data_IF_558187207928
#
_entry.id   IF_558187207928
#
_cell.length_a   1.000
_cell.length_b   1.000
_cell.length_c   1.000
_cell.angle_alpha   90.00
_cell.angle_beta   90.00
_cell.angle_gamma   90.00
#
_symmetry.space_group_name_H-M   'P 1'
#
loop_
_entity.id
_entity.type
_entity.pdbx_description
1 polymer ?
#
# COMPACT_ATOMS: atom_id res chain seq x y z
N UNK A 1 -0.56 8.92 0.18
CA UNK A 1 -0.61 9.93 0.88
C UNK A 1 -1.09 9.89 2.45
N UNK A 2 -0.58 8.57 2.78
CA UNK A 2 -0.90 7.71 4.05
C UNK A 2 -2.03 7.74 5.17
N UNK A 3 -2.67 7.97 4.17
CA UNK A 3 -4.50 7.92 4.74
C UNK A 3 -4.98 6.29 4.71
N UNK A 4 -5.90 6.46 5.50
CA UNK A 4 -6.57 5.26 5.71
C UNK A 4 -8.36 5.10 5.71
N UNK A 5 -8.88 4.57 4.84
CA UNK A 5 -10.20 4.55 4.92
C UNK A 5 -10.90 4.44 6.37
N UNK A 6 -11.97 5.38 6.43
CA UNK A 6 -12.79 5.38 7.61
C UNK A 6 -13.91 4.14 7.35
N UNK A 7 -14.09 3.42 8.55
CA UNK A 7 -15.51 2.49 8.69
C UNK A 7 -16.24 3.09 7.91
N UNK A 8 -16.88 4.24 7.93
CA UNK A 8 -18.66 5.02 7.67
C UNK A 8 -18.14 5.31 6.36
N UNK A 9 -17.23 5.42 5.66
CA UNK A 9 -17.05 5.80 4.44
C UNK A 9 -16.58 4.43 3.57
N UNK A 10 -15.46 3.39 3.78
CA UNK A 10 -16.12 2.19 3.09
C UNK A 10 -17.28 1.16 3.24
N UNK A 11 -18.43 1.73 4.26
CA UNK A 11 -19.89 0.90 3.92
C UNK A 11 -20.44 1.99 2.75
N UNK A 12 -20.11 3.18 3.07
CA UNK A 12 -20.52 3.90 2.15
C UNK A 12 -20.20 3.49 0.93
N UNK A 13 -18.70 3.57 0.48
CA UNK A 13 -18.22 2.49 -0.97
C UNK A 13 -18.97 1.48 -1.20
N UNK A 14 -18.91 0.59 -0.39
CA UNK A 14 -19.82 -0.75 -0.84
C UNK A 14 -21.13 -0.47 -1.19
N UNK A 15 -21.81 0.45 -0.61
CA UNK A 15 -23.54 0.57 -0.76
C UNK A 15 -23.67 1.14 -2.20
N UNK A 16 -22.90 1.89 -2.36
CA UNK A 16 -22.67 2.48 -4.10
C UNK A 16 -22.29 1.45 -5.09
N UNK A 17 -21.01 0.71 -4.75
CA UNK A 17 -20.91 -0.10 -6.00
C UNK A 17 -21.94 -1.47 -5.86
N UNK A 18 -22.59 -1.66 -4.74
CA UNK A 18 -23.95 -2.21 -4.71
C UNK A 18 -25.05 -2.10 -5.84
N UNK A 19 -25.05 -0.58 -5.44
CA UNK A 19 -26.12 0.20 -6.18
C UNK A 19 -25.82 -0.01 -7.64
N UNK A 20 -25.21 0.35 -8.02
CA UNK A 20 -24.01 0.40 -8.91
C UNK A 20 -23.90 -0.65 -9.78
N UNK A 21 -23.73 -1.38 -9.63
CA UNK A 21 -23.25 -3.11 -9.91
C UNK A 21 -21.91 -3.21 -10.54
N UNK A 22 -21.23 -2.03 -9.38
CA UNK A 22 -19.59 -2.10 -9.64
C UNK A 22 -18.61 -3.21 -9.20
N UNK A 23 -17.78 -3.56 -9.18
CA UNK A 23 -16.85 -3.98 -8.65
C UNK A 23 -15.48 -3.35 -7.77
N UNK A 24 -14.92 -3.29 -7.26
CA UNK A 24 -14.05 -2.62 -6.41
C UNK A 24 -12.83 -3.30 -6.60
N UNK A 25 -11.84 -2.90 -6.72
CA UNK A 25 -10.21 -3.38 -6.82
C UNK A 25 -9.88 -2.40 -5.61
N UNK A 26 -9.02 -3.48 -4.73
CA UNK A 26 -8.50 -3.08 -3.68
C UNK A 26 -7.34 -3.79 -3.51
N UNK A 27 -6.20 -2.26 -4.22
CA UNK A 27 -4.46 -2.58 -4.21
C UNK A 27 -4.27 -1.89 -3.01
N UNK A 28 -3.66 -2.78 -2.47
CA UNK A 28 -3.55 -2.72 -1.02
C UNK A 28 -1.80 -2.91 -0.55
N UNK A 29 -0.59 -2.95 -1.52
CA UNK A 29 0.71 -3.37 -1.13
C UNK A 29 1.37 -2.56 -0.02
N UNK A 30 0.84 -2.03 1.20
CA UNK A 30 1.05 -1.71 2.11
C UNK A 30 0.21 -2.17 3.14
N UNK A 31 -0.35 -3.20 2.75
CA UNK A 31 -1.38 -3.85 3.99
C UNK A 31 -0.75 -4.13 5.19
N UNK A 32 0.56 -4.49 5.15
CA UNK A 32 1.14 -4.99 6.00
C UNK A 32 2.19 -4.86 7.29
N UNK A 33 2.19 -2.84 6.98
CA UNK A 33 2.27 -2.30 7.34
C UNK A 33 0.94 -1.43 8.37
N UNK A 34 0.08 -1.79 8.16
CA UNK A 34 -1.34 -1.22 8.62
C UNK A 34 -1.26 -2.26 9.92
N UNK A 35 -2.33 -1.46 10.73
CA UNK A 35 -2.36 -2.29 12.33
C UNK A 35 -3.73 -3.37 11.80
N UNK A 36 -3.63 -4.42 12.33
CA UNK A 36 -4.68 -5.50 11.86
C UNK A 36 -6.32 -5.15 11.90
N UNK A 37 -6.42 -3.88 13.01
CA UNK A 37 -7.82 -3.20 12.66
C UNK A 37 -8.28 -2.35 11.52
N UNK A 38 -7.11 -1.73 10.67
CA UNK A 38 -7.07 -1.23 9.71
C UNK A 38 -8.52 -1.23 8.61
N UNK A 39 -9.38 -0.90 8.27
CA UNK A 39 -10.17 -1.24 8.00
C UNK A 39 -10.01 -1.89 6.12
N UNK A 40 -10.27 -2.95 5.46
CA UNK A 40 -10.32 -3.08 4.29
C UNK A 40 -11.40 -3.47 4.12
N UNK A 41 -12.06 -3.31 2.49
CA UNK A 41 -13.16 -3.24 1.32
C UNK A 41 -13.65 -4.95 1.69
N UNK A 42 -12.67 -5.88 1.32
CA UNK A 42 -12.33 -7.09 1.00
C UNK A 42 -12.89 -7.78 2.34
N UNK A 43 -12.69 -7.31 3.26
CA UNK A 43 -12.77 -7.97 4.55
C UNK A 43 -14.56 -7.87 5.06
N UNK A 44 -14.63 -6.65 4.77
CA UNK A 44 -16.58 -5.94 4.82
C UNK A 44 -17.33 -6.52 3.91
N UNK A 45 -16.56 -7.09 2.88
CA UNK A 45 -17.76 -7.55 1.80
C UNK A 45 -17.63 -8.90 1.41
N UNK A 46 -16.49 -9.78 2.02
CA UNK A 46 -16.42 -10.97 2.28
C UNK A 46 -15.88 -11.43 0.39
N UNK A 47 -15.30 -10.56 -0.02
CA UNK A 47 -14.78 -10.50 -1.33
C UNK A 47 -16.43 -11.23 -2.62
N UNK A 48 -17.41 -10.38 -2.35
CA UNK A 48 -18.57 -10.68 -3.30
C UNK A 48 -18.61 -9.85 -4.59
N UNK A 49 -18.14 -8.32 -3.84
CA UNK A 49 -17.56 -7.99 -5.38
C UNK A 49 -16.35 -6.74 -5.25
N UNK A 50 -15.82 -7.34 -4.10
CA UNK A 50 -14.37 -6.58 -4.04
C UNK A 50 -13.29 -7.80 -4.55
N UNK A 51 -12.34 -7.25 -5.26
CA UNK A 51 -11.07 -7.85 -5.54
C UNK A 51 -10.01 -7.06 -4.82
N UNK A 52 -9.65 -8.17 -3.84
CA UNK A 52 -8.28 -7.54 -3.10
C UNK A 52 -7.06 -7.78 -4.03
N UNK A 53 -6.08 -6.77 -3.76
CA UNK A 53 -4.66 -7.85 -4.63
C UNK A 53 -3.36 -7.14 -3.38
N UNK A 54 -2.53 -8.26 -3.00
CA UNK A 54 -1.49 -7.98 -2.09
C UNK A 54 -0.26 -8.31 -2.69
N UNK A 55 0.74 -7.61 -2.23
CA UNK A 55 2.14 -8.10 -2.41
C UNK A 55 3.30 -8.58 -1.19
N UNK A 56 4.06 -9.14 -1.41
CA UNK A 56 5.51 -9.24 -0.80
C UNK A 56 6.43 -8.08 -1.13
N UNK A 57 6.17 -7.23 -2.06
CA UNK A 57 7.02 -6.19 -2.81
C UNK A 57 7.60 -5.32 -1.90
N UNK A 58 6.96 -5.03 -0.92
CA UNK A 58 6.94 -3.80 0.31
C UNK A 58 7.62 -4.30 1.51
N UNK A 59 6.97 -5.52 1.70
CA UNK A 59 7.38 -6.09 2.81
C UNK A 59 8.13 -6.77 3.54
N UNK A 60 8.48 -7.59 2.17
CA UNK A 60 9.38 -8.76 2.04
C UNK A 60 10.61 -8.07 1.22
N UNK A 61 10.55 -8.49 -0.30
CA UNK A 61 11.27 -8.02 -1.55
C UNK A 61 10.80 -7.92 -2.36
N UNK A 62 11.18 -6.40 -3.38
CA UNK A 62 10.59 -6.44 -4.23
C UNK A 62 11.30 -6.80 -5.76
N UNK A 63 12.67 -7.23 -4.88
CA UNK A 63 12.94 -8.68 -6.21
C UNK A 63 12.49 -9.98 -6.46
N UNK A 64 11.65 -10.32 -5.84
CA UNK A 64 10.73 -12.06 -5.36
C UNK A 64 9.98 -11.51 -6.78
N UNK A 65 9.15 -10.34 -6.89
CA UNK A 65 7.70 -10.28 -7.70
C UNK A 65 6.64 -11.12 -7.40
N UNK A 66 6.43 -11.45 -6.58
CA UNK A 66 5.62 -12.39 -5.60
C UNK A 66 3.94 -11.52 -4.83
N UNK A 67 3.09 -11.53 -5.39
CA UNK A 67 1.55 -11.19 -5.15
C UNK A 67 0.68 -12.11 -5.03
N UNK A 68 -0.91 -11.66 -4.71
CA UNK A 68 -1.54 -12.82 -4.89
C UNK A 68 -3.00 -11.53 -5.19
N UNK A 69 -3.89 -12.26 -5.98
CA UNK A 69 -4.91 -11.47 -6.16
C UNK A 69 -6.38 -12.57 -4.83
N UNK A 70 -6.90 -12.11 -4.18
CA UNK A 70 -8.20 -12.62 -3.46
C UNK A 70 -9.32 -12.05 -4.17
N UNK A 71 -10.39 -13.04 -4.43
CA UNK A 71 -11.75 -12.68 -5.56
C UNK A 71 -12.84 -13.77 -5.19
N UNK A 72 -13.68 -13.76 -5.89
CA UNK A 72 -14.79 -14.80 -5.80
C UNK A 72 -14.05 -15.99 -6.55
N UNK A 73 -14.61 -17.16 -6.56
CA UNK A 73 -14.30 -18.27 -6.82
C UNK A 73 -14.03 -18.96 -8.29
N UNK A 74 -14.78 -18.31 -9.12
CA UNK A 74 -15.26 -18.38 -10.22
C UNK A 74 -14.62 -17.14 -10.82
N UNK A 75 -14.13 -15.50 -10.47
CA UNK A 75 -13.25 -15.16 -11.15
C UNK A 75 -11.61 -15.15 -10.99
N UNK A 76 -11.24 -15.83 -9.57
CA UNK A 76 -10.39 -16.99 -9.65
C UNK A 76 -9.56 -17.87 -10.26
N UNK A 77 -10.71 -18.73 -11.02
CA UNK A 77 -10.30 -19.42 -11.91
C UNK A 77 -10.28 -18.71 -13.25
N UNK A 78 -11.28 -18.18 -14.05
CA UNK A 78 -10.62 -17.15 -14.89
C UNK A 78 -9.34 -16.45 -14.57
N UNK A 79 -9.33 -15.81 -13.75
CA UNK A 79 -7.62 -15.51 -13.64
C UNK A 79 -6.70 -16.36 -13.69
N UNK A 80 -6.75 -17.42 -13.15
CA UNK A 80 -5.79 -18.42 -13.12
C UNK A 80 -5.56 -18.69 -14.87
N UNK A 81 -6.45 -19.10 -15.24
CA UNK A 81 -6.09 -19.29 -17.14
C UNK A 81 -6.04 -18.42 -17.96
N UNK A 82 -6.23 -17.11 -17.56
CA UNK A 82 -5.74 -15.97 -18.14
C UNK A 82 -4.13 -16.04 -17.59
N UNK A 83 -3.71 -15.86 -16.69
CA UNK A 83 -2.21 -16.25 -16.08
C UNK A 83 -1.45 -17.22 -16.88
N UNK A 84 -2.04 -18.29 -16.73
CA UNK A 84 -1.57 -19.81 -17.99
C UNK A 84 -1.40 -19.23 -19.06
N UNK A 85 -2.30 -18.31 -20.18
CA UNK A 85 -2.21 -17.80 -21.29
C UNK A 85 -1.25 -16.87 -21.29
N UNK A 86 -1.17 -16.18 -20.74
CA UNK A 86 -0.60 -14.30 -21.06
C UNK A 86 1.33 -14.80 -20.26
N UNK A 87 1.42 -15.40 -18.93
CA UNK A 87 2.46 -15.93 -18.62
C UNK A 87 3.14 -16.79 -18.57
N UNK A 88 2.38 -18.16 -18.54
CA UNK A 88 2.55 -19.77 -19.02
C UNK A 88 3.23 -20.04 -17.28
N UNK A 89 3.87 -19.34 -16.67
CA UNK A 89 4.10 -19.45 -15.54
C UNK A 89 4.93 -18.84 -14.63
N UNK A 90 4.61 -18.25 -13.49
CA UNK A 90 5.68 -17.39 -12.72
C UNK A 90 6.82 -18.31 -12.12
N UNK A 91 7.97 -17.40 -10.93
CA UNK A 91 8.87 -18.41 -10.69
C UNK A 91 8.25 -18.93 -9.68
N UNK A 92 8.03 -20.07 -9.89
CA UNK A 92 8.11 -21.21 -8.84
C UNK A 92 8.97 -21.07 -7.59
N UNK A 93 10.08 -20.79 -7.77
CA UNK A 93 10.98 -20.62 -6.65
C UNK A 93 10.77 -19.52 -5.34
N UNK A 94 10.46 -18.23 -6.39
CA UNK A 94 10.13 -17.41 -5.42
C UNK A 94 9.11 -17.47 -4.70
N UNK A 95 7.69 -18.18 -5.65
CA UNK A 95 6.31 -18.10 -5.15
C UNK A 95 6.95 -19.46 -3.93
N UNK A 96 7.93 -20.42 -3.75
CA UNK A 96 8.52 -21.21 -2.82
C UNK A 96 8.80 -20.55 -1.62
N UNK A 97 9.84 -19.66 -1.83
CA UNK A 97 10.46 -19.04 -0.84
C UNK A 97 9.34 -18.46 0.23
N UNK A 98 8.53 -17.59 -0.45
CA UNK A 98 7.73 -16.68 0.29
C UNK A 98 6.59 -18.02 1.09
N UNK A 99 6.19 -18.90 0.35
CA UNK A 99 5.47 -19.98 1.13
C UNK A 99 6.07 -20.43 2.07
N UNK A 100 6.92 -20.83 2.26
CA UNK A 100 8.34 -21.55 2.98
C UNK A 100 8.09 -20.43 4.40
N UNK A 101 8.43 -18.85 3.89
CA UNK A 101 8.01 -17.84 5.28
C UNK A 101 7.15 -17.81 5.68
N UNK A 102 6.12 -18.23 5.30
CA UNK A 102 4.80 -17.54 5.53
C UNK A 102 4.71 -19.03 6.80
N UNK A 103 4.44 -20.11 6.22
CA UNK A 103 4.01 -21.21 6.58
C UNK A 103 5.00 -21.75 8.15
N UNK A 104 6.68 -21.35 8.13
CA UNK A 104 7.31 -21.22 9.54
C UNK A 104 7.35 -20.15 10.20
N UNK A 105 6.74 -19.08 9.99
CA UNK A 105 6.06 -17.99 10.97
C UNK A 105 7.54 -17.06 11.02
N UNK A 106 8.11 -17.36 9.90
CA UNK A 106 9.68 -16.22 9.74
C UNK A 106 8.94 -14.98 8.92
N UNK A 107 7.50 -15.07 8.19
CA UNK A 107 7.39 -13.60 7.88
C UNK A 107 6.76 -12.94 8.85
N UNK A 108 6.12 -13.56 9.49
CA UNK A 108 5.38 -12.40 10.90
C UNK A 108 6.22 -12.07 11.69
N UNK A 109 7.52 -12.92 11.99
CA UNK A 109 8.68 -12.26 12.85
C UNK A 109 9.12 -11.53 12.33
N UNK A 110 9.46 -11.24 10.68
CA UNK A 110 10.16 -10.05 10.28
C UNK A 110 9.42 -8.91 9.91
N UNK A 111 8.21 -8.83 9.74
CA UNK A 111 6.93 -8.20 10.01
C UNK A 111 6.94 -6.87 11.17
N UNK A 112 7.26 -7.76 12.35
CA UNK A 112 6.95 -7.24 13.46
C UNK A 112 8.37 -6.79 14.09
N UNK A 113 9.71 -6.98 13.71
CA UNK A 113 10.76 -5.91 13.32
C UNK A 113 10.24 -4.47 12.57
N UNK A 114 10.09 -5.04 11.19
CA UNK A 114 10.07 -4.00 10.05
C UNK A 114 9.18 -2.96 10.89
N UNK A 115 7.83 -3.59 11.62
CA UNK A 115 6.86 -2.31 11.78
C UNK A 115 7.16 -0.93 13.09
N UNK A 116 8.46 -2.36 13.92
CA UNK A 116 9.12 -1.10 14.89
C UNK A 116 9.96 -0.09 14.31
N UNK A 117 10.78 -0.57 13.55
CA UNK A 117 12.17 -0.13 12.53
C UNK A 117 10.53 1.25 11.92
N UNK A 118 10.35 0.81 11.20
CA UNK A 118 9.31 1.51 10.13
C UNK A 118 8.08 3.14 11.61
N UNK A 119 7.60 2.36 12.76
CA UNK A 119 7.12 3.52 13.28
C UNK A 119 8.31 4.44 14.45
N UNK A 120 9.48 4.04 14.44
CA UNK A 120 10.62 4.79 15.12
C UNK A 120 10.85 5.61 13.70
N UNK A 121 11.32 5.17 12.70
CA UNK A 121 11.66 6.45 11.59
C UNK A 121 10.56 7.68 11.58
N UNK A 122 8.92 6.69 11.20
CA UNK A 122 8.11 7.80 10.77
C UNK A 122 7.82 8.89 12.40
N UNK A 123 8.03 8.40 13.43
CA UNK A 123 7.85 9.11 14.06
C UNK A 123 8.76 10.16 14.72
N UNK A 124 10.16 10.11 14.10
CA UNK A 124 11.53 10.89 13.97
C UNK A 124 10.86 12.20 13.07
N UNK A 125 10.48 11.62 11.30
CA UNK A 125 10.26 12.42 10.63
C UNK A 125 9.37 13.34 11.18
N UNK A 126 8.26 12.50 11.40
CA UNK A 126 6.92 13.67 11.84
C UNK A 126 7.77 14.55 12.33
N UNK A 127 8.64 14.49 14.06
CA UNK A 127 8.91 15.28 14.96
C UNK A 127 9.94 16.16 14.10
N UNK A 128 10.78 16.04 13.45
CA UNK A 128 11.82 16.87 12.72
C UNK A 128 11.07 17.78 11.65
N UNK A 129 10.20 17.41 10.71
CA UNK A 129 9.13 18.03 9.85
C UNK A 129 8.40 19.23 11.08
N UNK A 130 7.63 18.98 12.12
CA UNK A 130 7.46 19.56 12.95
C UNK A 130 8.21 20.79 13.44
N UNK A 131 9.25 20.67 13.92
CA UNK A 131 10.54 21.52 14.12
C UNK A 131 10.31 22.42 12.53
N UNK A 132 10.50 22.11 11.43
CA UNK A 132 11.09 23.04 10.55
C UNK A 132 9.59 23.85 10.49
N UNK A 133 8.50 23.59 10.85
CA UNK A 133 7.06 24.01 10.26
C UNK A 133 6.44 23.61 9.19
N UNK A 134 6.94 22.24 9.00
CA UNK A 134 5.93 21.49 7.69
C UNK A 134 5.02 21.03 8.26
N UNK A 135 3.85 21.02 7.34
CA UNK A 135 2.38 20.26 8.03
C UNK A 135 2.23 19.10 6.78
N UNK A 136 2.12 18.01 7.91
CA UNK A 136 1.79 16.70 7.47
C UNK A 136 0.92 16.57 7.17
N UNK A 137 0.13 15.79 6.57
CA UNK A 137 -1.36 15.52 5.86
C UNK A 137 -1.65 13.74 6.43
N UNK A 138 -1.95 13.33 6.91
CA UNK A 138 -3.12 12.18 7.06
C UNK A 138 -1.58 11.54 7.77
N UNK A 139 -1.82 11.88 9.74
CA UNK A 139 -0.40 11.33 10.77
C UNK A 139 -0.67 9.72 10.60
N UNK A 140 0.14 8.86 10.25
CA UNK A 140 -0.06 7.65 10.52
C UNK A 140 1.39 6.96 11.13
N UNK A 141 1.28 6.12 12.54
CA UNK A 141 2.51 6.14 13.40
C UNK A 141 3.22 5.02 12.38
N UNK A 142 2.38 4.17 11.25
CA UNK A 142 3.64 3.15 10.53
C UNK A 142 3.08 3.46 8.85
N UNK A 143 3.95 4.23 8.37
CA UNK A 143 3.71 4.58 7.24
C UNK A 143 5.36 4.86 6.28
N UNK A 144 5.08 4.37 5.04
CA UNK A 144 6.26 4.53 3.99
C UNK A 144 6.84 5.72 3.11
N UNK A 145 5.44 6.43 3.05
CA UNK A 145 5.21 7.62 2.34
C UNK A 145 4.57 9.03 3.52
N UNK A 146 4.97 9.97 3.43
CA UNK A 146 4.61 11.18 4.30
C UNK A 146 4.37 12.32 3.25
N UNK A 147 2.62 12.81 3.45
CA UNK A 147 2.57 13.75 2.05
C UNK A 147 2.66 14.82 3.44
N UNK A 148 3.44 15.78 2.67
CA UNK A 148 3.89 17.14 3.37
C UNK A 148 3.86 18.37 2.87
N UNK A 149 3.51 19.35 3.22
CA UNK A 149 3.43 21.09 2.83
C UNK A 149 4.60 21.38 3.15
N UNK A 150 5.71 22.34 2.13
CA UNK A 150 6.96 22.81 3.31
C UNK A 150 6.62 24.36 2.77
N UNK A 151 6.55 24.87 4.24
CA UNK A 151 6.12 26.45 4.75
C UNK A 151 7.08 27.59 2.99
N UNK A 152 6.55 28.10 2.60
CA UNK A 152 7.28 28.79 1.56
C UNK A 152 7.57 28.21 0.28
N UNK A 153 6.89 27.09 0.01
CA UNK A 153 7.23 26.56 -1.41
C UNK A 153 5.22 26.40 -2.03
N UNK A 154 5.43 26.93 -2.88
CA UNK A 154 4.35 26.92 -3.96
C UNK A 154 3.95 25.99 -5.14
N UNK A 155 5.71 25.81 -5.43
CA UNK A 155 5.84 24.63 -6.52
C UNK A 155 6.64 23.79 -6.34
N UNK A 156 5.73 22.62 -6.17
CA UNK A 156 6.82 21.06 -5.81
C UNK A 156 7.37 20.51 -6.85
N UNK A 157 7.37 20.75 -7.99
CA UNK A 157 7.75 19.95 -8.94
C UNK A 157 9.47 21.19 -9.19
N UNK A 158 8.93 22.10 -9.02
CA UNK A 158 10.69 23.12 -9.17
C UNK A 158 11.29 22.53 -7.69
N UNK A 159 10.62 22.35 -6.38
CA UNK A 159 11.50 22.76 -5.65
C UNK A 159 12.15 21.07 -5.45
N UNK A 160 10.68 20.32 -5.73
CA UNK A 160 12.05 18.71 -6.08
C UNK A 160 13.22 18.55 -7.00
N UNK A 161 13.40 19.40 -8.15
CA UNK A 161 14.65 19.40 -9.07
C UNK A 161 15.60 20.39 -8.25
N UNK A 162 15.15 21.32 -7.43
CA UNK A 162 16.29 21.61 -6.21
C UNK A 162 16.95 20.71 -5.19
N UNK A 163 15.67 19.59 -5.33
CA UNK A 163 16.75 18.72 -3.69
C UNK A 163 17.42 17.87 -4.78
N UNK A 164 17.42 17.73 -5.69
CA UNK A 164 17.77 16.49 -6.37
C UNK A 164 19.07 16.73 -6.59
N UNK A 165 19.54 17.89 -7.07
CA UNK A 165 21.19 18.73 -6.99
C UNK A 165 21.52 18.60 -5.40
N UNK A 166 20.94 18.69 -4.71
CA UNK A 166 21.51 18.32 -3.43
C UNK A 166 21.20 16.82 -2.82
N UNK A 167 21.35 15.49 -3.78
CA UNK A 167 21.27 14.33 -3.77
C UNK A 167 20.05 13.81 -2.71
N UNK A 168 18.99 14.68 -2.80
CA UNK A 168 17.65 14.17 -2.12
C UNK A 168 16.75 14.04 -3.34
N UNK A 169 15.78 13.02 -3.02
CA UNK A 169 14.92 12.42 -4.20
C UNK A 169 13.62 12.60 -3.78
N UNK A 170 12.33 13.17 -3.93
CA UNK A 170 11.39 13.06 -3.47
C UNK A 170 10.23 13.52 -4.78
N UNK A 171 9.12 12.64 -4.15
CA UNK A 171 7.69 13.18 -5.57
C UNK A 171 7.07 14.30 -5.19
N UNK A 172 7.45 15.00 -6.44
CA UNK A 172 6.73 16.67 -6.26
C UNK A 172 4.71 16.63 -6.14
N UNK A 173 4.13 16.98 -5.10
CA UNK A 173 2.60 16.81 -5.32
C UNK A 173 2.20 16.83 -6.04
N UNK A 174 2.80 17.71 -7.22
CA UNK A 174 2.05 18.19 -8.47
C UNK A 174 1.45 16.45 -9.45
N UNK A 175 2.60 15.59 -9.60
CA UNK A 175 1.65 14.36 -10.35
C UNK A 175 1.08 13.90 -9.82
N UNK A 176 0.05 14.11 -8.48
CA UNK A 176 -0.87 13.40 -8.12
C UNK A 176 -1.90 14.45 -7.82
N UNK A 177 -1.63 15.54 -8.67
CA UNK A 177 -3.14 16.40 -9.14
C UNK A 177 -3.71 16.00 -10.39
N UNK A 178 -4.88 16.16 -10.44
CA UNK A 178 -5.58 16.30 -11.90
C UNK A 178 -5.46 17.71 -11.77
N UNK A 179 -5.12 18.42 -13.15
CA UNK A 179 -5.57 19.97 -13.72
C UNK A 179 -6.45 19.89 -14.13
#
# INVERSE_FOLDING_TARGET
>A
TGSDISLPKAYRLLQLAERHNLAIVEDDPFADFKPTSAVRLSTLDQLERTIYIGSFSKSFSAALRVGYIACSAALANDLADLKALIHVSGSEYCERMVDVMLREGRYERHLVKLRQKLGAATEQAQQWLDAQGCTVFARNEQTLYLWVSFPGVDDSLAFAEQLVQRGVKMAPGRVFHLD
#
